data_IF_181102849902
#
_entry.id   IF_181102849902
#
_cell.length_a   1.000
_cell.length_b   1.000
_cell.length_c   1.000
_cell.angle_alpha   90.00
_cell.angle_beta   90.00
_cell.angle_gamma   90.00
#
_symmetry.space_group_name_H-M   'P 1'
#
loop_
_entity.id
_entity.type
_entity.pdbx_description
1 polymer ?
#
# COMPACT_ATOMS: atom_id res chain seq x y z
N UNK A 1 -1.22 21.96 0.49
CA UNK A 1 -0.73 20.32 0.48
C UNK A 1 -1.65 19.50 0.05
N UNK A 2 -0.98 18.50 -1.19
CA UNK A 2 -1.65 18.15 -1.71
C UNK A 2 -2.56 16.58 -1.09
N UNK A 3 -3.46 16.24 -0.55
CA UNK A 3 -3.39 15.13 0.54
C UNK A 3 -3.03 14.31 -0.24
N UNK A 4 -1.97 13.34 0.21
CA UNK A 4 -1.89 11.76 -0.44
C UNK A 4 -2.97 10.77 -0.80
N UNK A 5 -3.24 10.16 -1.38
CA UNK A 5 -4.64 9.68 -1.76
C UNK A 5 -4.29 8.74 -1.20
N UNK A 6 -3.43 7.52 -0.84
CA UNK A 6 -3.21 6.32 -0.20
C UNK A 6 -2.02 6.45 0.87
N UNK A 7 -2.57 6.31 1.99
CA UNK A 7 -1.99 6.09 3.73
C UNK A 7 -1.58 4.78 4.30
N UNK A 8 -0.60 4.40 4.94
CA UNK A 8 -0.15 3.32 5.35
C UNK A 8 -1.08 3.54 6.77
N UNK A 9 -2.19 2.68 6.90
CA UNK A 9 -2.19 2.87 8.63
C UNK A 9 -2.18 1.43 9.13
N UNK A 10 -1.62 1.79 10.45
CA UNK A 10 -1.28 0.10 11.70
C UNK A 10 -2.59 0.03 12.10
N UNK A 11 -2.61 -1.05 12.00
CA UNK A 11 -3.91 -2.28 12.40
C UNK A 11 -3.73 -2.92 13.29
N UNK A 12 -4.77 -3.79 14.14
CA UNK A 12 -4.20 -5.14 14.46
C UNK A 12 -3.49 -6.04 13.75
N UNK A 13 -2.76 -6.32 13.71
CA UNK A 13 -1.95 -7.73 12.86
C UNK A 13 -1.19 -6.91 12.15
N UNK A 14 -1.02 -5.29 11.78
CA UNK A 14 0.11 -5.15 10.89
C UNK A 14 -0.30 -3.78 10.17
N UNK A 15 -0.14 -3.77 8.79
CA UNK A 15 -0.56 -2.14 7.89
C UNK A 15 -1.66 -2.39 7.17
N UNK A 16 -2.68 -1.47 6.63
CA UNK A 16 -2.72 -1.86 5.56
C UNK A 16 -3.25 0.02 5.02
N UNK A 17 -3.27 -0.38 3.83
CA UNK A 17 -3.54 1.41 3.01
C UNK A 17 -4.75 1.93 2.61
N UNK A 18 -5.14 2.74 3.27
CA UNK A 18 -6.00 3.73 3.04
C UNK A 18 -6.32 4.02 1.85
N UNK A 19 -7.54 4.11 0.83
CA UNK A 19 -7.63 5.24 -0.30
C UNK A 19 -8.88 6.33 0.45
N UNK A 20 -8.24 7.28 0.46
CA UNK A 20 -8.74 8.38 0.85
C UNK A 20 -9.62 9.35 -0.33
N UNK A 21 -9.58 8.45 -1.35
CA UNK A 21 -10.41 8.81 -2.45
C UNK A 21 -11.96 8.20 -2.66
N UNK A 22 -11.75 6.81 -2.03
CA UNK A 22 -12.66 5.66 -2.33
C UNK A 22 -13.13 5.56 -1.13
N UNK A 23 -12.65 6.36 -0.05
CA UNK A 23 -13.41 5.94 1.51
C UNK A 23 -12.91 4.49 1.96
N UNK A 24 -12.27 3.80 1.08
CA UNK A 24 -12.68 2.22 1.57
C UNK A 24 -10.85 1.67 1.67
N UNK A 25 -10.72 0.73 2.10
CA UNK A 25 -9.50 -0.09 2.38
C UNK A 25 -8.45 -0.36 0.78
N UNK A 26 -7.52 -0.44 0.64
CA UNK A 26 -7.25 -0.72 -0.93
C UNK A 26 -5.75 -1.84 -0.87
N UNK A 27 -5.98 -2.99 -1.21
CA UNK A 27 -5.39 -3.90 -0.97
C UNK A 27 -5.37 -5.21 0.30
N UNK A 28 -4.42 -5.76 1.07
CA UNK A 28 -4.37 -6.74 1.49
C UNK A 28 -3.84 -6.29 3.09
N UNK A 29 -3.58 -6.64 3.44
CA UNK A 29 -2.81 -6.68 4.94
C UNK A 29 -1.53 -6.82 4.94
N UNK A 30 -0.70 -5.90 5.43
CA UNK A 30 1.01 -6.03 5.05
C UNK A 30 1.48 -6.03 6.64
N UNK A 31 2.35 -7.12 6.74
CA UNK A 31 3.06 -7.27 7.90
C UNK A 31 3.70 -6.34 8.58
N UNK A 32 4.83 -6.14 7.50
CA UNK A 32 5.40 -4.00 7.50
C UNK A 32 5.17 -3.27 6.57
N UNK A 33 5.13 -1.93 6.81
CA UNK A 33 4.54 -0.47 6.49
C UNK A 33 5.02 -0.85 4.94
N UNK A 34 3.71 -0.49 3.81
CA UNK A 34 4.66 -0.95 2.80
C UNK A 34 5.07 0.08 2.16
N UNK A 35 6.14 1.12 2.39
CA UNK A 35 6.36 2.65 2.18
C UNK A 35 6.28 2.43 0.62
N UNK A 36 7.19 1.85 0.47
CA UNK A 36 7.61 1.64 -1.46
C UNK A 36 5.83 1.62 -2.56
N UNK A 37 5.25 0.40 -2.00
CA UNK A 37 3.92 0.38 -2.48
C UNK A 37 3.14 1.64 -2.36
N UNK A 38 3.51 2.56 -1.10
CA UNK A 38 2.28 3.51 -0.92
C UNK A 38 3.42 4.71 -1.85
N UNK A 39 4.48 4.89 -2.00
CA UNK A 39 5.31 5.82 -2.87
C UNK A 39 5.01 5.69 -4.24
N UNK A 40 5.02 4.60 -5.05
CA UNK A 40 4.34 4.35 -6.26
C UNK A 40 2.53 4.58 -6.73
N UNK A 41 1.92 4.20 -5.61
CA UNK A 41 0.72 4.46 -5.69
C UNK A 41 0.34 5.71 -5.77
N UNK A 42 1.38 6.61 -5.16
CA UNK A 42 1.29 7.90 -5.12
C UNK A 42 1.80 8.60 -5.68
N UNK A 43 2.89 7.98 -6.47
CA UNK A 43 3.68 8.88 -7.56
C UNK A 43 3.27 8.66 -8.83
N UNK A 44 4.04 7.45 -9.97
CA UNK A 44 4.21 7.19 -11.04
C UNK A 44 2.75 5.87 -11.34
N UNK A 45 2.62 5.54 -10.66
CA UNK A 45 1.29 4.41 -10.56
C UNK A 45 1.98 3.39 -11.59
N UNK A 46 2.92 2.80 -11.46
CA UNK A 46 3.71 2.25 -13.01
C UNK A 46 2.69 0.82 -11.84
N UNK A 47 2.07 0.22 -13.14
CA UNK A 47 1.63 -1.03 -12.77
C UNK A 47 2.41 -2.22 -12.48
N UNK A 48 3.31 -2.20 -13.41
CA UNK A 48 4.42 -3.50 -13.25
C UNK A 48 5.20 -3.52 -12.00
N UNK A 49 5.66 -2.04 -11.42
CA UNK A 49 6.08 -2.10 -10.40
C UNK A 49 4.96 -2.31 -9.08
N UNK A 50 3.81 -2.13 -9.34
CA UNK A 50 2.56 -2.35 -8.20
C UNK A 50 3.01 -4.02 -7.96
N UNK A 51 2.44 -4.73 -9.05
CA UNK A 51 2.81 -6.08 -9.14
C UNK A 51 4.11 -6.88 -8.44
N UNK A 52 5.05 -6.00 -8.78
CA UNK A 52 6.56 -6.64 -8.53
C UNK A 52 6.44 -6.98 -6.67
N UNK A 53 5.76 -5.07 -6.36
CA UNK A 53 6.02 -5.02 -5.01
C UNK A 53 5.00 -6.00 -3.86
N UNK A 54 3.45 -5.91 -4.62
CA UNK A 54 2.67 -7.02 -4.54
C UNK A 54 2.99 -8.32 -4.03
N UNK A 55 3.53 -8.73 -4.81
CA UNK A 55 4.61 -10.41 -4.85
C UNK A 55 5.26 -10.19 -3.66
N UNK A 56 6.09 -9.27 -3.67
CA UNK A 56 7.40 -9.41 -2.49
C UNK A 56 7.03 -9.30 -1.11
N UNK A 57 5.51 -8.27 -1.09
CA UNK A 57 4.62 -8.39 0.18
C UNK A 57 4.41 -9.50 0.86
N UNK A 58 3.45 -10.49 -0.40
CA UNK A 58 3.08 -11.55 -0.42
C UNK A 58 4.08 -12.45 0.05
N UNK A 59 5.01 -12.65 -0.12
CA UNK A 59 6.50 -13.53 -0.23
C UNK A 59 6.59 -12.89 1.88
N UNK A 60 6.68 -12.39 2.09
CA UNK A 60 7.04 -11.67 3.46
C UNK A 60 6.34 -12.04 4.40
N UNK A 61 4.97 -12.35 3.66
CA UNK A 61 3.82 -12.59 4.93
C UNK A 61 4.24 -14.35 5.14
N UNK A 62 5.16 -14.93 4.79
CA UNK A 62 5.20 -16.56 5.09
C UNK A 62 6.06 -16.83 6.67
#
# INVERSE_FOLDING_TARGET
>A
MSRRRYVARGVPGGYRIRDGKGRRWWGDRYALCPDDLLAELNGARDPARITALLKRYRAQKR
#
